data_IF_859860941380
#
_entry.id   IF_859860941380
#
_cell.length_a   1.000
_cell.length_b   1.000
_cell.length_c   1.000
_cell.angle_alpha   90.00
_cell.angle_beta   90.00
_cell.angle_gamma   90.00
#
_symmetry.space_group_name_H-M   'P 1'
#
loop_
_entity.id
_entity.type
_entity.pdbx_description
1 polymer ?
#
# COMPACT_ATOMS: atom_id res chain seq x y z
N UNK A 1 29.74 -15.40 13.93
CA UNK A 1 28.83 -15.35 12.62
C UNK A 1 27.74 -14.42 12.60
N UNK A 2 27.64 -13.03 11.60
CA UNK A 2 26.40 -12.36 11.92
C UNK A 2 25.15 -13.10 11.77
N UNK A 3 24.39 -12.70 12.60
CA UNK A 3 22.85 -13.52 12.06
C UNK A 3 22.56 -13.08 10.52
N UNK A 4 21.82 -13.92 9.85
CA UNK A 4 21.73 -13.46 8.53
C UNK A 4 19.96 -12.19 8.68
N UNK A 5 19.81 -11.52 8.48
CA UNK A 5 19.29 -10.42 8.39
C UNK A 5 18.41 -10.53 7.30
N UNK A 6 17.04 -10.45 7.35
CA UNK A 6 16.05 -10.97 6.38
C UNK A 6 15.43 -10.08 6.04
N UNK A 7 14.33 -9.09 4.59
CA UNK A 7 13.52 -8.80 4.63
C UNK A 7 11.95 -9.36 4.28
N UNK A 8 11.05 -9.04 4.99
CA UNK A 8 10.10 -9.62 5.13
C UNK A 8 9.01 -9.32 3.59
N UNK A 9 8.96 -9.70 2.41
CA UNK A 9 7.89 -9.07 1.95
C UNK A 9 6.58 -9.49 1.97
N UNK A 10 5.73 -8.76 2.45
CA UNK A 10 4.30 -8.85 2.98
C UNK A 10 3.43 -8.63 1.48
N UNK A 11 2.68 -9.67 1.01
CA UNK A 11 2.14 -9.53 -0.06
C UNK A 11 0.41 -9.76 0.17
N UNK A 12 -0.31 -9.22 -0.31
CA UNK A 12 -2.08 -9.17 0.07
C UNK A 12 -2.53 -9.65 -1.21
N UNK A 13 -3.74 -10.73 -0.95
CA UNK A 13 -4.08 -11.17 -2.36
C UNK A 13 -5.75 -10.75 -2.06
N UNK A 14 -6.15 -11.07 -3.21
CA UNK A 14 -7.77 -11.02 -2.86
C UNK A 14 -8.15 -11.09 -4.93
N UNK A 15 -8.50 -12.34 -5.16
CA UNK A 15 -9.22 -13.16 -5.87
C UNK A 15 -8.29 -12.56 -7.22
N UNK A 16 -7.27 -12.56 -7.48
CA UNK A 16 -6.32 -12.63 -7.85
C UNK A 16 -4.77 -13.18 -7.84
N UNK A 17 -4.95 -14.76 -7.94
CA UNK A 17 -3.92 -15.63 -7.45
C UNK A 17 -2.61 -15.68 -8.91
N UNK A 18 -2.74 -15.74 -9.46
CA UNK A 18 -1.91 -15.22 -10.92
C UNK A 18 -1.35 -14.67 -10.91
N UNK A 19 -1.80 -12.89 -10.71
CA UNK A 19 -0.74 -11.63 -10.32
C UNK A 19 -0.09 -12.41 -9.25
N UNK A 20 -0.21 -12.83 -7.77
CA UNK A 20 0.62 -13.04 -6.11
C UNK A 20 1.92 -13.97 -7.30
N UNK A 21 1.04 -15.25 -7.91
CA UNK A 21 2.35 -16.13 -8.32
C UNK A 21 3.39 -14.92 -9.29
N UNK A 22 2.74 -14.36 -9.89
CA UNK A 22 4.13 -13.54 -11.21
C UNK A 22 4.82 -12.47 -10.40
N UNK A 23 3.94 -11.71 -9.35
CA UNK A 23 5.13 -10.67 -8.16
C UNK A 23 5.94 -11.67 -7.57
N UNK A 24 5.73 -13.20 -6.85
CA UNK A 24 6.57 -13.39 -6.57
C UNK A 24 7.86 -14.43 -7.43
N UNK A 25 7.43 -14.26 -8.48
CA UNK A 25 8.46 -15.23 -9.52
C UNK A 25 9.23 -14.06 -9.95
N UNK A 26 8.54 -13.07 -10.34
CA UNK A 26 9.64 -11.82 -10.75
C UNK A 26 10.83 -11.45 -9.52
N UNK A 27 10.36 -11.37 -8.09
CA UNK A 27 11.06 -11.34 -6.63
C UNK A 27 12.30 -12.24 -6.86
N UNK A 28 11.96 -13.55 -6.95
CA UNK A 28 12.98 -14.67 -7.39
C UNK A 28 13.86 -14.60 -8.43
N UNK A 29 13.18 -14.13 -9.81
CA UNK A 29 14.11 -13.94 -10.88
C UNK A 29 14.95 -12.79 -10.55
N UNK A 30 14.90 -11.54 -9.95
CA UNK A 30 15.75 -10.41 -9.46
C UNK A 30 16.52 -10.29 -8.73
N UNK A 31 16.24 -10.34 -7.62
CA UNK A 31 16.52 -9.76 -6.24
C UNK A 31 17.57 -11.28 -5.99
N UNK A 32 18.32 -10.49 -4.92
CA UNK A 32 19.72 -10.96 -4.53
C UNK A 32 19.93 -11.54 -2.81
N UNK A 33 18.99 -10.13 -2.37
CA UNK A 33 18.75 -10.04 -0.98
C UNK A 33 17.66 -11.25 -0.46
N UNK A 34 18.33 -11.73 0.82
CA UNK A 34 17.78 -12.85 2.01
C UNK A 34 16.28 -11.94 1.96
N UNK A 35 14.82 -12.90 1.57
CA UNK A 35 13.96 -12.85 1.90
C UNK A 35 12.86 -13.77 2.56
N UNK A 36 11.86 -13.34 3.12
CA UNK A 36 10.72 -14.14 3.47
C UNK A 36 9.64 -13.62 3.31
N UNK A 37 8.91 -14.65 2.44
CA UNK A 37 7.38 -14.32 1.95
C UNK A 37 6.45 -14.57 2.66
N UNK A 38 5.35 -13.52 2.89
CA UNK A 38 4.47 -13.28 3.81
C UNK A 38 3.20 -13.28 2.81
N UNK A 39 2.22 -14.20 2.18
CA UNK A 39 1.51 -14.21 1.54
C UNK A 39 0.09 -14.11 2.52
N UNK A 40 -0.86 -13.15 2.21
CA UNK A 40 -2.03 -13.16 2.80
C UNK A 40 -3.53 -13.39 2.00
N UNK A 41 -3.92 -14.16 1.95
CA UNK A 41 -5.12 -14.08 1.62
C UNK A 41 -6.24 -13.48 2.10
N UNK A 42 -6.89 -12.59 1.38
CA UNK A 42 -7.47 -11.29 2.47
C UNK A 42 -9.13 -11.94 2.18
N UNK A 43 -9.97 -13.40 2.20
CA UNK A 43 -11.05 -13.35 2.22
C UNK A 43 -11.50 -13.71 0.57
N UNK A 44 -10.57 -14.12 -0.36
CA UNK A 44 -10.80 -14.51 -1.56
C UNK A 44 -12.08 -15.16 -1.72
N UNK A 45 -13.05 -14.78 -2.56
CA UNK A 45 -14.44 -15.25 -3.06
C UNK A 45 -14.64 -16.06 -4.19
N UNK A 46 -13.66 -15.56 -5.34
CA UNK A 46 -13.36 -16.36 -6.08
C UNK A 46 -13.23 -17.82 -6.21
N UNK A 47 -13.99 -18.28 -6.81
CA UNK A 47 -13.52 -20.09 -6.56
C UNK A 47 -12.64 -20.57 -6.68
N UNK A 48 -11.68 -22.04 -6.11
CA UNK A 48 -10.37 -22.01 -6.49
C UNK A 48 -9.51 -21.40 -5.82
N UNK A 49 -9.39 -19.62 -5.88
CA UNK A 49 -8.43 -18.91 -5.81
C UNK A 49 -7.60 -19.86 -4.72
N UNK A 50 -8.25 -19.45 -3.30
CA UNK A 50 -7.10 -20.10 -1.95
C UNK A 50 -6.33 -21.38 -2.30
N UNK A 51 -7.55 -22.60 -2.84
CA UNK A 51 -7.04 -23.77 -3.24
C UNK A 51 -5.58 -23.67 -4.18
N UNK A 52 -6.00 -22.51 -5.39
CA UNK A 52 -4.87 -23.15 -6.73
C UNK A 52 -3.57 -22.25 -6.22
N UNK A 53 -3.76 -21.23 -5.23
CA UNK A 53 -2.57 -20.46 -4.87
C UNK A 53 -1.78 -21.18 -3.49
N UNK A 54 -2.55 -21.92 -2.81
CA UNK A 54 -2.18 -23.25 -1.89
C UNK A 54 -1.38 -23.89 -2.54
N UNK A 55 -1.69 -24.83 -3.80
CA UNK A 55 -1.19 -25.75 -4.10
C UNK A 55 0.10 -24.81 -5.04
N UNK A 56 0.16 -23.63 -5.25
CA UNK A 56 1.26 -23.39 -6.22
C UNK A 56 2.22 -22.95 -5.33
N UNK A 57 2.04 -22.62 -4.08
CA UNK A 57 3.07 -21.84 -3.22
C UNK A 57 3.98 -23.27 -2.61
N UNK A 58 3.15 -23.95 -2.02
CA UNK A 58 3.32 -25.30 -1.76
C UNK A 58 4.33 -26.13 -2.43
N UNK A 59 4.37 -26.16 -3.75
CA UNK A 59 4.39 -26.77 -5.16
C UNK A 59 6.14 -25.96 -5.51
N UNK A 60 6.36 -24.33 -5.18
CA UNK A 60 6.99 -23.95 -5.06
C UNK A 60 8.30 -23.61 -4.17
N UNK A 61 7.94 -23.86 -2.91
CA UNK A 61 8.62 -23.76 -1.68
C UNK A 61 9.14 -24.99 -1.39
N UNK A 62 8.36 -26.40 -1.44
CA UNK A 62 8.33 -27.56 -1.05
C UNK A 62 8.79 -27.29 0.84
N UNK A 63 9.48 -27.94 1.19
CA UNK A 63 9.52 -27.92 2.67
C UNK A 63 9.67 -26.47 3.60
N UNK A 64 10.26 -25.36 2.53
CA UNK A 64 10.29 -24.13 3.37
C UNK A 64 8.96 -23.30 2.90
N UNK A 65 8.03 -24.02 3.06
CA UNK A 65 6.42 -23.23 3.04
C UNK A 65 5.64 -23.72 4.81
N UNK A 66 4.51 -23.09 5.06
CA UNK A 66 3.59 -23.32 5.67
C UNK A 66 2.62 -22.73 5.57
N UNK A 67 1.42 -23.40 5.83
CA UNK A 67 -0.14 -22.72 5.71
C UNK A 67 -0.46 -22.44 7.31
N UNK A 68 -1.02 -21.14 7.37
CA UNK A 68 -1.82 -20.78 8.57
C UNK A 68 -2.75 -20.17 8.04
N UNK A 69 -3.75 -20.16 9.69
CA UNK A 69 -4.97 -19.03 9.73
C UNK A 69 -5.07 -17.60 10.24
N UNK A 70 -5.41 -16.73 10.06
CA UNK A 70 -5.13 -15.04 10.32
C UNK A 70 -5.79 -15.65 11.67
N UNK A 71 -4.88 -14.83 12.57
CA UNK A 71 -4.37 -14.83 14.38
C UNK A 71 -3.63 -16.22 14.50
N UNK A 72 -3.35 -16.71 13.69
CA UNK A 72 -2.16 -18.25 14.26
C UNK A 72 -1.00 -17.52 14.38
N UNK A 73 -0.57 -18.14 15.32
CA UNK A 73 1.10 -17.41 15.49
C UNK A 73 2.26 -18.72 15.73
N UNK A 74 3.31 -18.59 15.00
CA UNK A 74 4.24 -19.36 15.18
C UNK A 74 5.28 -18.92 16.17
N UNK A 75 5.73 -20.01 16.56
CA UNK A 75 6.59 -19.78 18.21
C UNK A 75 8.27 -19.71 17.86
N UNK A 76 8.52 -19.58 16.43
CA UNK A 76 9.86 -19.69 16.40
C UNK A 76 10.06 -19.07 14.57
N UNK A 77 11.15 -18.93 13.83
CA UNK A 77 11.17 -18.37 12.82
C UNK A 77 10.49 -18.75 11.75
N UNK A 78 10.03 -17.67 10.73
CA UNK A 78 9.19 -17.96 9.91
C UNK A 78 10.09 -19.10 8.94
N UNK A 79 9.55 -20.05 7.95
CA UNK A 79 9.93 -20.60 7.19
C UNK A 79 10.47 -19.26 5.76
N UNK A 80 10.89 -19.82 4.62
CA UNK A 80 10.75 -19.16 3.30
C UNK A 80 9.67 -18.48 2.59
N UNK A 81 8.65 -19.40 3.12
CA UNK A 81 7.30 -18.78 2.73
C UNK A 81 6.14 -19.56 3.76
N UNK A 82 5.28 -17.90 3.97
CA UNK A 82 4.30 -18.52 4.68
C UNK A 82 2.86 -18.12 4.18
N UNK A 83 1.86 -18.85 4.11
CA UNK A 83 0.35 -18.43 3.64
C UNK A 83 -0.26 -18.26 4.48
N UNK A 84 -1.47 -17.49 4.66
CA UNK A 84 -1.95 -16.96 5.53
C UNK A 84 -3.53 -16.47 4.79
N UNK A 85 -4.56 -17.50 5.22
CA UNK A 85 -5.91 -17.23 5.08
C UNK A 85 -6.31 -16.87 6.35
N UNK A 86 -7.47 -15.62 5.89
CA UNK A 86 -7.76 -14.78 6.36
C UNK A 86 -9.34 -15.50 5.98
N UNK A 87 -10.58 -15.59 6.46
CA UNK A 87 -11.94 -15.86 5.99
C UNK A 87 -12.74 -14.87 5.39
N UNK A 88 -11.81 -13.66 5.77
CA UNK A 88 -13.25 -12.66 4.94
C UNK A 88 -12.29 -11.41 4.61
N UNK A 89 -12.40 -10.57 3.45
CA UNK A 89 -11.82 -9.56 3.10
C UNK A 89 -12.39 -8.62 4.17
N UNK A 90 -11.56 -7.91 5.34
CA UNK A 90 -11.15 -7.28 5.97
C UNK A 90 -10.68 -5.66 5.81
N UNK A 91 -10.38 -5.12 4.18
CA UNK A 91 -9.38 -4.12 3.84
C UNK A 91 -8.14 -4.49 3.86
N UNK A 92 -7.39 -3.24 3.12
CA UNK A 92 -6.15 -3.36 3.08
C UNK A 92 -5.41 -2.99 3.83
N UNK A 93 -5.42 -2.55 4.82
CA UNK A 93 -4.82 -2.41 6.42
C UNK A 93 -4.84 -3.21 7.51
N UNK A 94 -6.15 -4.56 7.24
CA UNK A 94 -6.24 -5.24 8.01
C UNK A 94 -5.38 -6.58 7.77
N UNK A 95 -5.38 -6.69 6.29
CA UNK A 95 -5.15 -7.71 5.62
C UNK A 95 -3.08 -7.86 5.54
N UNK A 96 -2.86 -6.16 5.61
CA UNK A 96 -1.62 -6.26 5.47
C UNK A 96 -1.39 -6.43 7.38
N UNK A 97 -1.71 -6.00 8.15
CA UNK A 97 -1.46 -6.52 9.84
C UNK A 97 -1.14 -7.57 9.91
N UNK A 98 -2.55 -8.72 9.60
CA UNK A 98 -2.15 -10.09 9.97
C UNK A 98 -0.53 -10.96 9.15
N UNK A 99 -0.31 -10.40 8.14
CA UNK A 99 1.42 -10.80 7.66
C UNK A 99 2.44 -9.74 8.60
N UNK A 100 2.47 -8.76 8.93
CA UNK A 100 2.83 -7.44 9.88
C UNK A 100 3.05 -8.20 11.21
N UNK A 101 2.09 -8.61 12.06
CA UNK A 101 1.92 -9.04 13.34
C UNK A 101 2.80 -10.45 13.43
N UNK A 102 2.72 -11.33 12.19
CA UNK A 102 3.49 -12.37 12.14
C UNK A 102 5.27 -12.03 11.89
N UNK A 103 5.31 -11.28 11.09
CA UNK A 103 6.87 -10.86 10.93
C UNK A 103 7.38 -10.13 12.09
N UNK A 104 6.71 -9.34 12.94
CA UNK A 104 7.47 -9.25 14.26
C UNK A 104 7.54 -10.19 15.04
N UNK A 105 6.97 -11.32 14.74
CA UNK A 105 7.07 -12.54 16.15
C UNK A 105 8.49 -13.17 15.62
N UNK A 106 8.87 -12.92 14.31
CA UNK A 106 10.68 -13.47 14.01
C UNK A 106 11.54 -12.28 13.86
N UNK A 107 12.41 -12.71 14.86
CA UNK A 107 13.87 -11.61 15.46
C UNK A 107 14.77 -12.14 14.11
N UNK A 108 14.81 -13.03 12.81
CA UNK A 108 15.99 -12.60 11.68
C UNK A 108 15.35 -11.44 10.95
N UNK A 109 13.92 -11.09 11.13
CA UNK A 109 13.28 -9.97 10.23
C UNK A 109 13.68 -8.76 10.77
N UNK A 110 14.72 -7.71 9.56
CA UNK A 110 14.72 -6.45 10.08
C UNK A 110 14.41 -5.50 9.21
N UNK A 111 13.49 -6.00 8.23
CA UNK A 111 13.08 -5.04 7.30
C UNK A 111 12.01 -5.88 7.15
N UNK A 112 10.64 -4.55 7.12
CA UNK A 112 9.30 -4.90 5.59
C UNK A 112 9.30 -4.51 4.58
N UNK A 113 8.85 -5.07 3.87
CA UNK A 113 8.65 -4.64 2.40
C UNK A 113 6.90 -4.98 1.84
N UNK A 114 6.22 -4.12 2.03
CA UNK A 114 4.72 -4.04 1.67
C UNK A 114 4.83 -3.70 0.27
N UNK A 115 4.15 -5.27 -0.73
CA UNK A 115 4.49 -5.16 -1.90
C UNK A 115 2.85 -5.74 -2.53
N UNK A 116 2.72 -4.94 -2.95
CA UNK A 116 1.45 -5.36 -4.20
C UNK A 116 1.47 -6.06 -4.80
N UNK A 117 0.42 -7.82 -4.54
CA UNK A 117 0.61 -8.63 -5.61
C UNK A 117 0.47 -8.15 -7.32
N UNK A 118 -0.01 -7.22 -7.58
CA UNK A 118 0.64 -6.81 -9.07
C UNK A 118 1.28 -5.81 -9.38
N UNK A 119 2.39 -5.52 -8.45
CA UNK A 119 3.89 -4.98 -8.82
C UNK A 119 4.79 -6.23 -9.29
N UNK A 120 5.74 -5.92 -10.10
CA UNK A 120 6.63 -6.93 -10.87
C UNK A 120 7.83 -6.09 -10.82
N UNK A 121 8.95 -7.39 -9.91
CA UNK A 121 10.45 -6.58 -9.98
C UNK A 121 10.88 -6.53 -11.43
N UNK A 122 11.55 -6.09 -12.26
CA UNK A 122 12.84 -5.95 -13.20
C UNK A 122 13.70 -5.56 -12.93
N UNK A 123 14.38 -5.78 -11.77
CA UNK A 123 15.65 -5.40 -11.41
C UNK A 123 16.23 -5.79 -10.28
N UNK A 124 17.39 -5.82 -9.54
CA UNK A 124 17.37 -5.76 -7.64
C UNK A 124 17.71 -5.00 -7.00
N UNK A 125 15.99 -4.23 -6.50
CA UNK A 125 15.88 -3.26 -5.96
C UNK A 125 16.04 -3.44 -4.15
N UNK A 126 16.12 -4.71 -3.98
CA UNK A 126 15.89 -4.84 -2.08
C UNK A 126 17.21 -4.11 -1.69
N UNK A 127 18.36 -4.71 -2.26
CA UNK A 127 20.08 -4.31 -1.73
C UNK A 127 20.13 -2.53 -2.04
N UNK A 128 19.59 -2.30 -3.08
CA UNK A 128 20.26 -0.57 -3.52
C UNK A 128 18.83 0.21 -3.02
N UNK A 129 17.80 -0.23 -2.00
CA UNK A 129 17.08 0.56 -1.31
C UNK A 129 17.85 0.28 0.00
N UNK A 130 18.06 -0.83 0.44
CA UNK A 130 19.09 -1.22 2.10
C UNK A 130 20.06 -0.18 1.59
N UNK A 131 20.79 0.28 0.86
CA UNK A 131 21.98 0.96 0.67
C UNK A 131 21.88 2.21 0.74
N UNK A 132 20.50 2.97 0.30
CA UNK A 132 20.44 4.31 0.33
C UNK A 132 19.61 4.58 1.35
N UNK A 133 19.36 3.63 2.15
CA UNK A 133 18.18 3.76 3.77
C UNK A 133 19.42 3.88 4.89
N UNK A 134 20.68 3.45 4.56
CA UNK A 134 21.73 3.17 5.13
C UNK A 134 22.14 4.79 5.64
N UNK A 135 22.18 5.06 4.41
CA UNK A 135 22.75 6.78 4.25
C UNK A 135 21.87 8.08 4.81
N UNK A 136 20.46 7.77 5.16
CA UNK A 136 19.90 8.73 5.27
C UNK A 136 18.95 8.09 6.60
N UNK A 137 19.43 9.14 7.90
CA UNK A 137 19.25 8.67 8.97
C UNK A 137 17.79 9.15 9.59
N UNK A 138 17.36 10.07 8.55
CA UNK A 138 15.98 10.24 8.89
C UNK A 138 14.93 10.12 8.09
N UNK A 139 15.28 8.39 7.51
CA UNK A 139 14.83 7.69 6.37
C UNK A 139 13.53 6.72 7.46
N UNK A 140 12.54 7.06 7.46
CA UNK A 140 11.77 6.12 7.79
C UNK A 140 10.76 5.06 6.60
N UNK A 141 10.86 5.31 5.07
CA UNK A 141 10.15 4.35 4.37
C UNK A 141 11.18 5.56 3.11
N UNK A 142 11.45 4.30 2.12
CA UNK A 142 12.17 4.10 1.29
C UNK A 142 11.33 3.18 0.05
N UNK A 143 10.97 3.96 -0.94
CA UNK A 143 10.41 3.37 -2.18
C UNK A 143 10.90 3.25 -3.70
N UNK A 144 11.53 2.07 -4.48
CA UNK A 144 11.68 2.26 -6.03
C UNK A 144 10.42 3.41 -6.64
N UNK A 145 10.86 3.57 -7.75
CA UNK A 145 10.03 4.38 -8.58
C UNK A 145 8.55 3.32 -9.56
N UNK A 146 7.53 3.57 -9.76
CA UNK A 146 6.62 2.99 -10.45
C UNK A 146 6.35 2.94 -11.47
N UNK A 147 6.73 2.23 -12.55
CA UNK A 147 6.10 2.05 -14.08
C UNK A 147 4.79 2.04 -14.55
N UNK A 148 4.18 1.81 -15.43
CA UNK A 148 3.42 1.71 -15.40
C UNK A 148 3.29 0.36 -16.81
N UNK A 149 1.99 -0.71 -16.73
CA UNK A 149 2.34 -2.30 -17.22
C UNK A 149 3.26 -2.40 -18.70
N UNK A 150 3.03 -1.23 -19.77
CA UNK A 150 3.83 -0.81 -20.77
C UNK A 150 5.00 -0.28 -20.48
N UNK A 151 5.73 -0.03 -19.45
CA UNK A 151 6.65 0.66 -19.03
C UNK A 151 6.55 2.48 -20.06
N UNK A 152 5.84 2.63 -20.53
CA UNK A 152 6.02 3.70 -21.53
C UNK A 152 6.05 5.35 -20.42
N UNK A 153 5.44 4.94 -19.06
CA UNK A 153 6.02 6.40 -17.85
C UNK A 153 5.73 6.27 -16.82
N UNK A 154 6.18 6.42 -16.03
CA UNK A 154 6.00 6.44 -14.46
C UNK A 154 4.54 6.08 -14.18
N UNK A 155 4.42 5.66 -13.29
CA UNK A 155 2.85 5.70 -12.60
C UNK A 155 3.26 6.44 -11.49
N UNK A 156 2.78 7.83 -11.86
CA UNK A 156 2.78 9.01 -10.88
C UNK A 156 2.39 9.39 -9.67
N UNK A 157 1.60 8.26 -9.07
CA UNK A 157 0.89 7.94 -7.80
C UNK A 157 2.45 7.67 -6.70
N UNK A 158 3.00 7.26 -7.24
CA UNK A 158 4.41 6.68 -6.77
C UNK A 158 5.56 7.94 -5.62
N UNK A 159 5.11 9.26 -6.71
CA UNK A 159 5.79 10.48 -5.44
C UNK A 159 4.58 11.11 -6.02
N UNK A 160 4.09 11.36 -4.23
CA UNK A 160 3.37 12.42 -3.80
C UNK A 160 4.12 13.35 -2.71
N UNK A 161 3.05 14.59 -2.30
CA UNK A 161 3.08 15.58 -1.85
C UNK A 161 1.30 14.63 -0.86
N UNK A 162 1.44 15.07 0.37
CA UNK A 162 0.25 14.63 1.11
C UNK A 162 -0.39 16.43 0.89
N UNK A 163 -2.19 15.94 0.86
CA UNK A 163 -2.84 16.84 0.33
C UNK A 163 -3.36 17.68 1.98
N UNK A 164 -3.67 19.03 1.36
CA UNK A 164 -3.83 19.95 2.98
C UNK A 164 -5.32 19.46 3.12
N UNK A 165 -5.52 18.98 3.79
CA UNK A 165 -7.07 19.28 4.87
C UNK A 165 -7.92 19.84 4.08
N UNK A 166 -7.53 21.13 3.81
CA UNK A 166 -8.46 22.13 3.12
C UNK A 166 -8.87 21.45 1.73
N UNK A 167 -8.02 21.23 1.37
CA UNK A 167 -7.54 20.33 0.00
C UNK A 167 -8.47 19.07 -0.41
N UNK A 168 -8.47 18.39 0.73
CA UNK A 168 -9.89 17.09 1.05
C UNK A 168 -11.05 17.36 0.89
N UNK A 169 -11.04 18.32 1.91
CA UNK A 169 -12.33 18.76 1.69
C UNK A 169 -12.66 19.74 0.16
N UNK A 170 -12.30 20.53 -0.36
CA UNK A 170 -12.80 20.69 -1.78
C UNK A 170 -13.06 20.07 -2.41
N UNK A 171 -11.67 18.68 -2.66
CA UNK A 171 -12.47 17.68 -3.17
C UNK A 171 -13.64 16.94 -3.14
N UNK A 172 -13.75 17.08 -1.78
CA UNK A 172 -15.35 16.53 -1.53
C UNK A 172 -16.87 17.55 -1.74
N UNK A 173 -16.26 18.37 -1.65
CA UNK A 173 -17.71 19.27 -2.32
C UNK A 173 -17.53 19.47 -3.51
N UNK A 174 -16.80 19.38 -4.40
CA UNK A 174 -16.31 19.64 -6.21
C UNK A 174 -16.85 17.98 -6.59
N UNK A 175 -16.96 16.74 -5.92
CA UNK A 175 -17.49 16.37 -6.33
C UNK A 175 -18.54 15.66 -7.52
N UNK A 176 -19.62 16.33 -6.77
CA UNK A 176 -20.93 16.94 -7.98
C UNK A 176 -20.60 17.08 -9.32
N UNK A 177 -19.75 17.69 -9.21
CA UNK A 177 -19.61 18.62 -10.55
C UNK A 177 -18.30 17.80 -11.58
N UNK A 178 -18.73 18.47 -13.12
CA UNK A 178 -17.47 17.32 -13.69
C UNK A 178 -16.02 17.47 -13.62
N UNK A 179 -15.43 16.78 -12.77
CA UNK A 179 -14.35 17.59 -11.87
C UNK A 179 -13.15 16.44 -12.55
N UNK A 180 -12.93 16.28 -13.47
CA UNK A 180 -11.66 16.20 -14.52
C UNK A 180 -11.21 17.40 -13.91
N UNK A 181 -11.03 18.31 -14.17
CA UNK A 181 -10.34 19.72 -14.00
C UNK A 181 -9.28 20.03 -12.71
N UNK A 182 -10.55 19.88 -11.80
CA UNK A 182 -10.07 19.77 -10.17
C UNK A 182 -9.26 18.96 -9.86
N UNK A 183 -9.28 17.41 -10.36
CA UNK A 183 -8.13 16.54 -10.48
C UNK A 183 -7.17 17.09 -11.09
N UNK A 184 -6.77 17.29 -12.16
CA UNK A 184 -6.07 17.60 -12.61
C UNK A 184 -4.97 18.94 -11.78
N UNK A 185 -5.82 19.88 -11.30
CA UNK A 185 -5.17 21.05 -10.50
C UNK A 185 -4.43 20.11 -9.55
N UNK A 186 -5.22 19.09 -8.69
CA UNK A 186 -4.37 18.74 -7.58
C UNK A 186 -3.18 17.84 -8.00
N UNK A 187 -3.74 17.16 -9.20
CA UNK A 187 -2.23 16.01 -9.41
C UNK A 187 -1.23 17.39 -9.77
N UNK A 188 -1.13 17.90 -10.38
CA UNK A 188 -0.27 19.21 -10.73
C UNK A 188 0.25 19.98 -9.26
N UNK A 189 -0.25 20.22 -8.20
CA UNK A 189 -0.22 20.50 -7.03
C UNK A 189 0.61 19.11 -6.05
N UNK A 190 0.11 18.16 -6.41
CA UNK A 190 0.65 16.95 -5.36
C UNK A 190 1.61 16.09 -5.84
N UNK A 191 1.20 15.90 -7.28
CA UNK A 191 2.11 14.42 -7.60
C UNK A 191 3.17 15.71 -7.76
N UNK A 192 4.58 14.78 -7.52
CA UNK A 192 5.91 15.36 -7.76
C UNK A 192 6.16 15.15 -9.49
N UNK A 193 6.06 14.27 -9.74
CA UNK A 193 6.66 14.43 -11.14
C UNK A 193 5.47 14.52 -12.26
N UNK A 194 4.78 14.92 -11.90
CA UNK A 194 3.79 15.70 -12.99
C UNK A 194 3.61 17.19 -12.61
N UNK A 195 4.42 17.68 -11.29
CA UNK A 195 4.79 19.35 -11.01
C UNK A 195 5.75 19.24 -11.94
N UNK A 196 7.06 18.47 -11.79
CA UNK A 196 8.33 18.56 -11.79
C UNK A 196 9.17 17.49 -12.60
N UNK A 197 8.41 16.93 -13.92
CA UNK A 197 9.08 16.12 -14.89
C UNK A 197 10.69 15.94 -14.68
N UNK A 198 11.14 17.12 -14.26
CA UNK A 198 12.95 16.74 -13.92
C UNK A 198 13.11 15.79 -12.93
N UNK A 199 12.63 15.57 -12.22
CA UNK A 199 12.70 14.88 -10.69
C UNK A 199 12.78 13.35 -10.59
N UNK A 200 12.07 13.27 -12.02
CA UNK A 200 12.15 11.47 -12.60
C UNK A 200 14.14 11.38 -12.58
N UNK A 201 14.88 12.37 -12.82
CA UNK A 201 15.89 12.15 -12.57
C UNK A 201 17.02 12.33 -11.53
N UNK A 202 16.62 12.01 -10.64
CA UNK A 202 17.10 12.52 -9.53
C UNK A 202 17.41 11.42 -8.85
N UNK A 203 18.44 10.96 -7.93
CA UNK A 203 19.03 9.79 -7.42
C UNK A 203 18.14 9.52 -5.98
N UNK A 204 18.26 10.47 -5.05
CA UNK A 204 17.21 10.03 -4.22
C UNK A 204 16.06 11.35 -3.92
N UNK A 205 14.74 10.93 -4.10
CA UNK A 205 13.37 12.00 -3.73
C UNK A 205 13.17 12.12 -2.68
N UNK A 206 13.17 12.95 -2.08
CA UNK A 206 12.01 13.72 -0.71
C UNK A 206 10.66 13.00 -0.95
N UNK A 207 10.29 12.47 -0.28
CA UNK A 207 8.31 12.10 -0.38
C UNK A 207 7.52 12.26 0.54
N UNK A 208 5.94 12.97 0.64
CA UNK A 208 5.35 12.90 1.61
C UNK A 208 4.94 11.63 1.45
N UNK A 209 4.28 10.72 0.63
CA UNK A 209 3.42 9.78 0.27
C UNK A 209 3.86 8.94 -0.79
N UNK A 210 4.45 7.82 -0.11
CA UNK A 210 4.83 6.89 -0.71
C UNK A 210 3.78 6.14 -1.53
N UNK A 211 3.58 5.47 -2.54
CA UNK A 211 3.03 4.34 -3.22
C UNK A 211 2.69 3.00 -1.64
N UNK A 212 1.47 2.77 -1.41
CA UNK A 212 1.42 1.88 -0.88
C UNK A 212 1.78 0.38 -1.90
N UNK A 213 1.63 0.15 -3.07
CA UNK A 213 1.98 -0.96 -3.85
C UNK A 213 3.36 -1.32 -3.31
N UNK A 214 4.32 -0.71 -3.34
CA UNK A 214 5.98 -0.85 -2.95
C UNK A 214 6.78 -0.30 -1.94
N UNK A 215 7.13 -0.15 -1.29
CA UNK A 215 7.79 0.21 0.42
C UNK A 215 8.10 -0.52 1.09
N UNK A 216 9.38 -0.19 1.59
CA UNK A 216 10.53 -0.62 1.98
C UNK A 216 10.63 0.27 3.53
N UNK A 217 10.13 -0.82 5.06
CA UNK A 217 10.56 -0.02 6.04
C UNK A 217 11.09 -0.95 6.96
N UNK A 218 11.90 -0.18 8.17
CA UNK A 218 12.38 -0.92 9.39
C UNK A 218 11.19 -1.32 10.34
N UNK A 219 11.55 -2.99 10.17
CA UNK A 219 10.25 -3.51 10.60
C UNK A 219 10.12 -2.59 12.65
N UNK A 220 11.40 -2.47 13.40
CA UNK A 220 11.34 -1.71 14.79
C UNK A 220 10.91 -0.62 14.57
N UNK A 221 10.80 0.28 13.27
CA UNK A 221 10.01 1.63 13.56
C UNK A 221 8.25 1.26 12.89
N UNK A 222 8.20 -0.02 12.51
CA UNK A 222 6.51 0.09 11.93
C UNK A 222 5.86 -0.51 13.17
N UNK A 223 6.52 -1.61 14.15
CA UNK A 223 5.69 -1.33 15.34
C UNK A 223 5.53 -0.66 16.04
N UNK A 224 6.48 0.39 16.52
CA UNK A 224 6.73 1.73 16.70
C UNK A 224 5.61 2.90 16.73
N UNK A 225 5.14 2.60 15.61
CA UNK A 225 4.03 3.31 14.86
C UNK A 225 2.43 2.87 15.30
N UNK A 226 2.34 1.25 15.30
CA UNK A 226 1.23 0.72 15.63
C UNK A 226 0.98 0.14 14.21
N UNK A 227 1.69 0.01 13.28
CA UNK A 227 1.17 -0.25 12.10
C UNK A 227 0.07 -0.15 11.14
N UNK A 228 -0.05 -0.24 10.35
CA UNK A 228 -1.43 0.57 9.47
C UNK A 228 -2.53 0.70 10.61
N UNK A 229 -2.86 1.73 10.41
CA UNK A 229 -4.38 1.82 10.69
C UNK A 229 -5.37 1.37 10.42
N UNK A 230 -6.36 0.14 11.57
CA UNK A 230 -7.45 -0.76 11.05
C UNK A 230 -8.51 -0.06 10.83
N UNK A 231 -8.82 1.55 10.71
CA UNK A 231 -10.42 2.12 10.93
C UNK A 231 -10.72 2.48 9.61
N UNK A 232 -9.64 2.02 8.36
CA UNK A 232 -9.93 2.53 7.09
C UNK A 232 -10.14 1.00 6.15
N UNK A 233 -10.80 0.66 5.43
CA UNK A 233 -10.64 -0.63 4.34
C UNK A 233 -10.16 -0.17 3.63
N UNK A 234 -10.37 0.85 3.22
CA UNK A 234 -9.30 0.98 1.26
C UNK A 234 -9.44 2.61 1.28
N UNK A 235 -8.02 3.16 1.12
CA UNK A 235 -7.49 4.46 0.68
C UNK A 235 -7.41 5.09 2.08
N UNK A 236 -6.48 5.79 1.75
CA UNK A 236 -6.26 6.80 2.68
C UNK A 236 -4.92 5.99 3.63
N UNK A 237 -4.81 5.33 3.94
CA UNK A 237 -3.30 4.17 4.49
C UNK A 237 -2.40 5.10 4.55
N UNK A 238 -1.76 5.48 3.34
CA UNK A 238 -0.24 6.39 3.02
C UNK A 238 -0.54 7.41 3.77
N UNK A 239 -1.67 8.53 3.75
CA UNK A 239 -2.08 10.06 4.51
C UNK A 239 -1.64 9.18 5.64
N UNK A 240 -2.26 8.33 6.52
CA UNK A 240 -2.60 7.80 7.57
C UNK A 240 -0.97 8.00 8.33
N UNK A 241 -0.31 7.15 7.47
CA UNK A 241 1.29 6.57 7.37
C UNK A 241 2.25 8.03 7.55
N UNK A 242 2.45 8.27 6.33
CA UNK A 242 2.44 10.02 6.37
C UNK A 242 2.39 10.50 7.75
N UNK A 243 1.28 10.48 7.81
CA UNK A 243 1.27 11.75 9.53
C UNK A 243 1.74 11.11 10.70
N UNK A 244 1.75 9.80 10.50
CA UNK A 244 2.79 9.19 12.02
C UNK A 244 3.95 9.09 11.74
N UNK A 245 4.33 9.48 10.57
CA UNK A 245 5.73 9.26 10.39
C UNK A 245 6.33 10.68 10.77
N UNK A 246 5.70 11.48 9.85
CA UNK A 246 6.01 13.14 10.31
C UNK A 246 6.16 13.85 11.50
N UNK A 247 5.24 13.06 12.11
CA UNK A 247 4.75 13.77 13.37
C UNK A 247 5.89 13.07 14.43
N UNK A 248 7.14 12.15 14.31
CA UNK A 248 8.25 11.82 14.20
C UNK A 248 9.75 12.60 14.09
N UNK A 249 9.27 13.67 13.13
CA UNK A 249 10.41 14.08 12.65
C UNK A 249 10.80 13.15 11.87
N UNK A 250 10.17 12.33 11.03
CA UNK A 250 10.61 11.43 10.28
C UNK A 250 10.35 11.55 8.80
N UNK A 251 11.30 10.94 7.90
CA UNK A 251 11.19 11.44 6.21
C UNK A 251 10.73 10.38 5.37
N UNK A 252 10.13 10.10 4.33
CA UNK A 252 10.26 8.91 3.48
C UNK A 252 10.46 9.50 1.83
N UNK A 253 11.55 8.57 1.07
CA UNK A 253 12.19 8.57 0.13
C UNK A 253 11.62 8.15 -1.01
N UNK A 254 11.96 8.58 -2.13
CA UNK A 254 11.98 7.61 -3.55
C UNK A 254 12.99 7.41 -4.40
N UNK A 255 13.47 6.43 -4.64
CA UNK A 255 14.72 6.27 -5.54
C UNK A 255 14.30 6.40 -7.00
N UNK A 256 13.99 7.63 -7.96
CA UNK A 256 13.49 7.32 -9.41
C UNK A 256 14.11 6.42 -10.31
N UNK A 257 15.43 6.15 -10.00
CA UNK A 257 16.04 5.62 -10.76
C UNK A 257 16.22 3.87 -10.69
N UNK A 258 15.84 3.34 -9.79
CA UNK A 258 14.67 2.10 -9.26
C UNK A 258 13.59 1.81 -9.91
N UNK A 259 13.44 0.59 -10.19
CA UNK A 259 12.12 0.21 -11.42
C UNK A 259 11.41 -0.57 -10.84
N UNK A 260 10.13 -1.10 -10.46
CA UNK A 260 9.14 -1.43 -10.73
C UNK A 260 8.22 -1.38 -11.84
N UNK A 261 7.67 -3.00 -12.30
CA UNK A 261 6.08 -2.53 -12.74
C UNK A 261 4.83 -2.82 -12.01
N UNK A 262 3.78 -1.53 -12.05
CA UNK A 262 2.96 -1.61 -11.61
C UNK A 262 1.65 -2.25 -12.56
N UNK A 263 1.00 -3.50 -12.68
CA UNK A 263 -0.16 -3.56 -13.37
C UNK A 263 -0.83 -3.08 -13.29
N UNK A 264 -1.56 -2.60 -12.07
CA UNK A 264 -2.22 -1.36 -12.01
C UNK A 264 -3.96 -1.79 -11.68
N UNK A 265 -4.25 -2.02 -10.15
CA UNK A 265 -5.86 -1.81 -9.98
C UNK A 265 -6.44 -3.01 -10.18
N UNK A 266 -6.37 -3.82 -10.04
CA UNK A 266 -6.66 -5.48 -10.85
C UNK A 266 -7.85 -5.87 -9.87
N UNK A 267 -7.78 -5.71 -8.93
CA UNK A 267 -8.87 -5.97 -7.67
C UNK A 267 -9.97 -5.02 -7.01
N UNK A 268 -9.60 -3.86 -7.05
CA UNK A 268 -10.26 -2.95 -6.94
C UNK A 268 -11.25 -2.82 -8.15
N UNK A 269 -10.69 -2.83 -9.79
CA UNK A 269 -11.69 -2.79 -10.56
C UNK A 269 -13.02 -3.90 -10.98
N UNK A 270 -12.76 -4.77 -9.78
CA UNK A 270 -13.96 -5.30 -10.10
C UNK A 270 -15.14 -5.10 -8.92
N UNK A 271 -14.37 -4.20 -8.00
CA UNK A 271 -15.44 -3.75 -7.39
C UNK A 271 -16.83 -3.09 -7.73
N UNK A 272 -17.97 -2.79 -6.97
CA UNK A 272 -18.83 -1.22 -7.53
C UNK A 272 -18.39 -0.14 -7.50
N UNK A 273 -18.36 0.35 -7.99
CA UNK A 273 -18.09 1.93 -8.19
C UNK A 273 -18.66 2.86 -7.05
N UNK A 274 -19.68 2.48 -6.30
CA UNK A 274 -20.69 2.91 -5.22
C UNK A 274 -19.46 2.65 -4.23
N UNK A 275 -19.46 1.28 -4.06
CA UNK A 275 -18.42 0.85 -2.91
C UNK A 275 -17.06 1.15 -2.80
N UNK A 276 -16.37 1.44 -3.85
CA UNK A 276 -14.87 2.19 -3.74
C UNK A 276 -15.49 3.19 -3.46
N UNK A 277 -16.42 4.09 -4.20
CA UNK A 277 -16.58 5.63 -3.26
C UNK A 277 -16.57 5.74 -1.84
N UNK A 278 -17.84 5.40 -1.64
CA UNK A 278 -17.75 4.82 0.07
C UNK A 278 -16.76 4.80 0.98
N UNK A 279 -15.88 3.79 0.43
CA UNK A 279 -14.72 3.16 1.31
C UNK A 279 -13.74 4.41 1.13
N UNK A 280 -13.64 5.16 0.44
CA UNK A 280 -13.08 6.68 -0.29
C UNK A 280 -13.41 7.81 0.79
N UNK A 281 -14.48 7.82 0.95
CA UNK A 281 -15.51 8.77 1.76
C UNK A 281 -15.24 8.88 3.25
N UNK A 282 -15.64 6.98 3.62
CA UNK A 282 -15.34 6.97 4.66
C UNK A 282 -14.05 7.24 5.70
N UNK A 283 -12.96 6.58 4.87
CA UNK A 283 -11.51 6.54 4.98
C UNK A 283 -10.86 8.34 5.50
N UNK A 284 -11.65 9.08 3.92
CA UNK A 284 -10.75 10.70 4.14
C UNK A 284 -11.43 11.16 5.40
N UNK A 285 -13.15 10.62 5.77
CA UNK A 285 -13.78 11.52 7.27
C UNK A 285 -13.05 10.34 8.17
N UNK A 286 -12.49 9.54 8.42
CA UNK A 286 -11.97 9.10 9.61
C UNK A 286 -10.21 10.04 9.46
N UNK A 287 -9.99 9.96 8.70
CA UNK A 287 -8.36 10.67 8.18
C UNK A 287 -8.68 12.40 8.84
N UNK A 288 -9.54 13.02 8.06
CA UNK A 288 -9.87 14.41 9.08
C UNK A 288 -9.92 14.72 10.18
N UNK A 289 -10.72 13.47 10.95
CA UNK A 289 -11.15 13.52 12.27
C UNK A 289 -10.39 13.15 13.32
N UNK A 290 -9.50 12.11 12.80
CA UNK A 290 -8.59 11.66 13.76
C UNK A 290 -7.18 12.40 13.20
N UNK A 291 -6.52 12.58 12.26
CA UNK A 291 -5.01 12.97 11.88
C UNK A 291 -4.43 14.33 11.57
N UNK A 292 -5.70 15.31 11.24
CA UNK A 292 -6.32 16.37 10.76
C UNK A 292 -6.64 17.39 11.81
N UNK A 293 -6.15 18.69 12.14
CA UNK A 293 -6.19 19.48 13.15
C UNK A 293 -7.03 20.46 12.42
N UNK A 294 -8.72 20.00 12.23
CA UNK A 294 -9.43 21.34 11.49
C UNK A 294 -9.94 21.87 12.46
N UNK A 295 -10.10 23.09 11.85
CA UNK A 295 -11.08 24.68 13.01
C UNK A 295 -12.29 24.15 12.63
N UNK A 296 -13.15 25.01 13.20
CA UNK A 296 -14.50 24.82 13.24
C UNK A 296 -15.66 25.27 12.13
N UNK A 297 -14.58 25.77 11.10
CA UNK A 297 -15.14 26.56 10.36
C UNK A 297 -14.75 25.43 9.11
N UNK A 298 -14.18 24.68 9.08
CA UNK A 298 -13.46 23.49 8.45
C UNK A 298 -14.30 22.28 8.23
N UNK A 299 -14.95 21.86 10.04
CA UNK A 299 -15.62 21.48 10.04
C UNK A 299 -16.95 21.40 10.18
N UNK A 300 -17.39 22.49 9.96
CA UNK A 300 -18.66 22.93 9.25
C UNK A 300 -18.49 23.05 8.16
N UNK A 301 -17.77 23.13 7.30
CA UNK A 301 -18.05 22.73 5.86
C UNK A 301 -17.59 21.86 5.48
N UNK A 302 -16.85 20.80 6.27
CA UNK A 302 -16.73 19.37 5.72
C UNK A 302 -18.11 18.70 6.05
N UNK A 303 -18.70 18.82 6.95
CA UNK A 303 -20.17 18.64 7.46
C UNK A 303 -21.27 18.43 5.86
N UNK A 304 -21.07 19.70 5.94
CA UNK A 304 -22.18 20.10 4.13
C UNK A 304 -21.21 19.06 3.34
N UNK A 305 -19.90 19.26 2.94
CA UNK A 305 -19.22 18.69 1.98
C UNK A 305 -20.04 16.78 2.19
N UNK A 306 -19.89 16.39 3.20
CA UNK A 306 -19.97 14.64 3.16
C UNK A 306 -21.53 14.48 3.44
N UNK A 307 -22.39 15.64 3.55
CA UNK A 307 -23.63 15.66 3.55
C UNK A 307 -24.34 15.43 1.93
N UNK A 308 -23.82 16.57 1.08
CA UNK A 308 -23.54 16.49 -0.56
C UNK A 308 -23.24 14.67 -1.10
N UNK A 309 -21.95 14.45 -0.36
CA UNK A 309 -21.25 13.31 -1.04
C UNK A 309 -22.26 12.07 -0.95
N UNK A 310 -22.85 12.35 0.32
CA UNK A 310 -23.66 11.23 1.14
C UNK A 310 -24.79 10.80 0.12
N UNK A 311 -25.52 11.75 -0.23
CA UNK A 311 -26.64 11.96 -0.88
C UNK A 311 -26.65 11.38 -2.00
N UNK A 312 -25.41 12.07 -3.09
CA UNK A 312 -25.15 11.45 -4.08
C UNK A 312 -24.93 9.70 -4.01
N UNK A 313 -24.19 9.38 -3.26
CA UNK A 313 -23.38 7.75 -3.55
C UNK A 313 -24.96 7.17 -2.92
N UNK A 314 -26.00 7.92 -2.01
CA UNK A 314 -27.10 6.88 -1.91
C UNK A 314 -28.04 6.51 -3.42
N UNK A 315 -28.34 8.29 -4.05
CA UNK A 315 -28.79 8.11 -5.29
C UNK A 315 -28.23 7.18 -6.67
N UNK A 316 -27.26 7.36 -6.32
CA UNK A 316 -25.98 6.15 -7.36
C UNK A 316 -26.33 5.17 -7.21
N UNK A 317 -26.43 4.16 -6.14
CA UNK A 317 -26.73 3.25 -5.34
C UNK A 317 -28.36 2.90 -6.06
N UNK A 318 -29.11 3.81 -5.85
CA UNK A 318 -30.53 3.49 -6.58
C UNK A 318 -30.96 3.40 -7.73
N UNK A 319 -30.10 4.24 -8.48
CA UNK A 319 -30.27 4.33 -10.00
C UNK A 319 -29.68 2.96 -10.65
N UNK A 320 -28.89 2.31 -10.34
CA UNK A 320 -28.12 1.18 -10.75
C UNK A 320 -28.96 0.15 -10.66
N UNK A 321 -30.36 0.15 -10.18
CA UNK A 321 -31.07 -0.96 -9.89
C UNK A 321 -32.46 -0.65 -10.43
N UNK A 322 -32.55 0.28 -11.22
CA UNK A 322 -33.54 0.21 -12.51
C UNK A 322 -32.99 0.32 -13.78
#
# INVERSE_FOLDING_TARGET
MKEKEYTALIILNYNNYEDTLSCIDSVEAYNTAPVKYIVVDNGSTREDTVAALDKALKQKFCNDYICLKAGQHLPNLLPKLTFVINPKNEGYAVGNNHGLKLASDDDSIKYIMILNNDVLFVEDIIPKLLEAKAKLPDCAIISPALYKKDMSDYDTTCARLAPSPWSLIKECLMVGMNNNHYRDVLKKKYWLFVKDPKLKNAEILEIEMPSGSCMLIEKSLFEKIGYFDTHTFLYFEENILYSKIYSRGLKNYLLPQLSCIHLGASSTKREPGYFIQKCGLDSRTYYLKAYCHLNLLEKIIYAVAYGLMSFRLFALKNLKHR
#
